data_IF_947786924074
#
_entry.id   IF_947786924074
#
_cell.length_a   1.000
_cell.length_b   1.000
_cell.length_c   1.000
_cell.angle_alpha   90.00
_cell.angle_beta   90.00
_cell.angle_gamma   90.00
#
_symmetry.space_group_name_H-M   'P 1'
#
loop_
_entity.id
_entity.type
_entity.pdbx_description
1 polymer ?
#
# COMPACT_ATOMS: atom_id res chain seq x y z
N UNK A 1 10.90 2.67 -12.71
CA UNK A 1 9.37 1.93 -11.91
C UNK A 1 9.59 2.37 -9.90
N UNK A 2 11.10 2.75 -9.58
CA UNK A 2 10.84 3.10 -8.58
C UNK A 2 10.34 4.73 -8.31
N UNK A 3 10.51 5.40 -8.97
CA UNK A 3 10.08 6.88 -9.14
C UNK A 3 8.15 6.80 -9.56
N UNK A 4 7.87 6.13 -8.99
CA UNK A 4 6.27 5.81 -9.64
C UNK A 4 6.20 6.21 -8.16
N UNK A 5 4.41 7.26 -8.71
CA UNK A 5 3.62 7.42 -7.34
C UNK A 5 2.43 6.45 -7.57
N UNK A 6 2.00 6.37 -5.82
CA UNK A 6 0.56 5.36 -5.90
C UNK A 6 0.03 6.30 -4.81
N UNK A 7 -1.53 5.61 -5.23
CA UNK A 7 -2.44 5.98 -4.14
C UNK A 7 -3.01 4.96 -3.59
N UNK A 8 -2.63 4.69 -2.07
CA UNK A 8 -3.60 3.99 -1.15
C UNK A 8 -4.62 4.38 -0.60
N UNK A 9 -5.76 3.34 -0.35
CA UNK A 9 -6.74 3.95 0.08
C UNK A 9 -7.08 2.90 1.19
N UNK A 10 -8.47 3.41 2.04
CA UNK A 10 -8.45 2.30 3.14
C UNK A 10 -9.37 3.59 4.58
N UNK A 11 -9.70 2.17 5.31
CA UNK A 11 -10.36 2.71 6.11
C UNK A 11 -9.72 2.87 8.10
N UNK A 12 -8.62 2.79 7.51
CA UNK A 12 -7.81 2.34 8.96
C UNK A 12 -7.23 3.82 9.67
N UNK A 13 -5.98 3.77 10.84
CA UNK A 13 -6.15 4.49 11.64
C UNK A 13 -5.23 5.60 10.59
N UNK A 14 -5.60 7.25 10.71
CA UNK A 14 -4.91 8.29 9.86
C UNK A 14 -3.61 8.50 10.71
N UNK A 15 -3.76 8.63 12.22
CA UNK A 15 -2.61 9.12 12.89
C UNK A 15 -2.31 8.13 14.07
N UNK A 16 -1.23 8.09 14.46
CA UNK A 16 -0.91 7.21 15.99
C UNK A 16 0.09 8.68 16.16
N UNK A 17 1.06 9.14 16.12
CA UNK A 17 1.62 10.87 16.26
C UNK A 17 2.02 11.85 16.10
N UNK A 18 1.27 12.53 15.92
CA UNK A 18 1.75 13.11 17.17
C UNK A 18 0.00 12.82 18.00
N UNK A 19 -1.10 12.66 17.27
CA UNK A 19 -1.97 12.61 17.90
C UNK A 19 -2.54 11.27 17.27
N UNK A 20 -3.19 10.38 17.97
CA UNK A 20 -4.16 9.36 17.30
C UNK A 20 -5.61 9.69 17.04
N UNK A 21 -5.28 9.62 15.63
CA UNK A 21 -6.77 9.60 14.61
C UNK A 21 -7.18 8.86 14.07
N UNK A 22 -8.95 8.05 14.43
CA UNK A 22 -9.21 6.86 13.62
C UNK A 22 -10.77 7.16 13.58
N UNK A 23 -11.22 8.07 12.60
CA UNK A 23 -12.96 8.80 11.89
C UNK A 23 -13.50 7.01 11.53
N UNK A 24 -12.93 5.79 11.17
CA UNK A 24 -13.83 5.14 10.27
C UNK A 24 -14.51 5.42 9.10
N UNK A 25 -13.54 6.46 8.29
CA UNK A 25 -14.25 7.39 6.95
C UNK A 25 -12.97 6.46 6.10
N UNK A 26 -13.30 6.72 4.83
CA UNK A 26 -12.61 6.33 3.30
C UNK A 26 -11.20 7.42 3.80
N UNK A 27 -10.20 7.26 3.34
CA UNK A 27 -9.05 7.80 3.57
C UNK A 27 -8.02 7.48 2.41
N UNK A 28 -7.46 8.76 1.84
CA UNK A 28 -6.35 8.05 0.74
C UNK A 28 -4.82 9.10 1.06
N UNK A 29 -3.87 8.25 0.44
CA UNK A 29 -2.52 8.91 0.54
C UNK A 29 -2.17 8.53 -0.72
N UNK A 30 -0.60 9.36 -0.85
CA UNK A 30 -0.33 9.55 -2.14
C UNK A 30 1.21 8.91 -1.65
N UNK A 31 1.42 7.65 -2.34
CA UNK A 31 3.21 7.21 -1.72
C UNK A 31 4.14 7.09 -2.88
N UNK A 32 4.85 6.72 -2.50
CA UNK A 32 5.93 6.59 -3.81
C UNK A 32 6.41 5.17 -3.23
N UNK A 33 6.92 4.49 -4.80
CA UNK A 33 7.60 3.60 -4.66
C UNK A 33 8.96 3.59 -4.03
N UNK A 34 9.48 2.92 -3.53
CA UNK A 34 10.92 2.59 -2.81
C UNK A 34 11.37 1.29 -3.66
N UNK A 35 11.15 0.70 -3.78
CA UNK A 35 11.35 -0.69 -4.05
C UNK A 35 10.43 -1.76 -4.63
N UNK A 36 10.51 -2.51 -5.62
CA UNK A 36 9.65 -3.33 -6.66
C UNK A 36 10.23 -4.74 -5.61
N UNK A 37 10.67 -4.79 -5.24
CA UNK A 37 11.00 -6.13 -4.54
C UNK A 37 11.52 -5.95 -3.48
N UNK A 38 11.44 -6.10 -2.36
CA UNK A 38 11.21 -6.28 -0.96
C UNK A 38 12.04 -7.40 -1.29
N UNK A 39 13.08 -8.02 0.24
CA UNK A 39 13.90 -9.40 0.62
C UNK A 39 12.77 -9.53 1.68
N UNK A 40 12.14 -8.90 1.89
CA UNK A 40 10.75 -9.85 2.71
C UNK A 40 10.10 -10.50 2.03
N UNK A 41 9.22 -11.96 2.22
CA UNK A 41 8.41 -12.31 1.66
C UNK A 41 9.09 -12.80 0.15
N UNK A 42 10.42 -12.83 -0.10
CA UNK A 42 11.01 -12.91 -1.31
C UNK A 42 10.71 -12.22 -2.37
N UNK A 43 10.53 -11.13 -1.83
CA UNK A 43 9.92 -10.23 -3.17
C UNK A 43 8.60 -9.86 -4.00
N UNK A 44 8.08 -10.53 -3.32
CA UNK A 44 6.01 -10.66 -3.19
C UNK A 44 5.83 -9.20 -2.78
N UNK A 45 6.62 -8.26 -2.66
CA UNK A 45 6.22 -7.12 -1.74
C UNK A 45 6.62 -6.00 -2.40
N UNK A 46 6.23 -4.90 -3.13
CA UNK A 46 6.02 -3.63 -2.91
C UNK A 46 6.70 -2.44 -1.97
N UNK A 47 8.14 -2.40 -1.94
CA UNK A 47 8.05 -1.67 -0.95
C UNK A 47 7.62 0.11 -1.25
N UNK A 48 6.97 1.04 -0.42
CA UNK A 48 6.33 2.44 -0.49
C UNK A 48 6.89 3.11 0.46
N UNK A 49 6.80 4.27 0.14
CA UNK A 49 7.21 5.38 1.74
C UNK A 49 6.21 5.56 2.40
N UNK A 50 6.24 6.05 3.70
CA UNK A 50 5.29 6.25 4.41
C UNK A 50 5.96 7.46 5.44
N UNK A 51 5.74 8.66 4.58
CA UNK A 51 6.26 9.68 5.38
C UNK A 51 5.45 11.53 5.50
N UNK A 52 4.37 11.36 6.20
CA UNK A 52 2.96 12.91 6.15
C UNK A 52 4.12 13.89 6.06
N UNK A 53 5.38 13.84 6.98
CA UNK A 53 5.85 15.12 6.57
C UNK A 53 6.21 15.82 5.39
N UNK A 54 5.82 14.89 4.45
CA UNK A 54 6.44 15.57 2.89
C UNK A 54 5.25 15.67 1.85
N UNK A 55 3.92 15.57 3.02
CA UNK A 55 2.54 15.83 2.17
C UNK A 55 2.89 14.27 1.06
N UNK A 56 2.89 13.14 1.66
CA UNK A 56 2.97 11.90 1.41
C UNK A 56 2.52 11.49 2.33
N UNK A 57 1.56 10.14 2.45
CA UNK A 57 1.41 9.39 3.52
C UNK A 57 1.56 7.92 2.99
N UNK A 58 0.77 6.82 3.73
CA UNK A 58 1.06 5.63 3.55
C UNK A 58 -0.29 4.57 4.62
N UNK A 59 -0.18 3.40 4.75
CA UNK A 59 -0.84 2.92 5.25
C UNK A 59 -0.58 2.63 7.06
N UNK A 60 -1.89 2.51 7.50
CA UNK A 60 -1.68 2.39 8.86
C UNK A 60 -2.62 0.64 9.33
N UNK A 61 -2.94 0.41 10.67
CA UNK A 61 -3.24 -0.52 11.30
C UNK A 61 -5.26 -0.44 10.72
N UNK A 62 -5.90 -1.51 10.03
CA UNK A 62 -7.37 -1.35 9.77
C UNK A 62 -7.13 -1.06 7.87
N UNK A 63 -5.87 -0.36 7.24
CA UNK A 63 -5.84 -0.55 5.76
C UNK A 63 -5.54 -1.70 5.31
N UNK A 64 -5.05 -2.49 5.71
CA UNK A 64 -4.92 -4.04 5.34
C UNK A 64 -5.94 -4.95 4.22
N UNK A 65 -5.24 -5.09 2.89
CA UNK A 65 -6.47 -5.84 2.45
C UNK A 65 -6.75 -4.94 1.35
N UNK A 66 -6.88 -3.32 1.29
CA UNK A 66 -7.21 -2.39 0.63
C UNK A 66 -6.26 -2.09 -0.51
N UNK A 67 -6.61 -1.71 -1.30
CA UNK A 67 -5.98 -1.49 -2.77
C UNK A 67 -4.80 0.06 -2.60
N UNK A 68 -4.01 -0.34 -3.60
CA UNK A 68 -3.12 0.21 -4.26
C UNK A 68 -3.28 0.52 -5.23
N UNK A 69 -3.17 1.58 -5.55
CA UNK A 69 -3.32 2.15 -7.22
C UNK A 69 -2.54 3.15 -7.60
N UNK A 70 -2.47 2.88 -8.93
CA UNK A 70 -0.82 3.35 -9.95
C UNK A 70 -1.43 5.10 -10.23
N UNK A 71 -0.22 5.78 -9.67
CA UNK A 71 -0.66 7.33 -9.71
C UNK A 71 -1.99 7.72 -9.54
N UNK A 72 -2.47 8.15 -10.18
CA UNK A 72 -4.29 8.66 -10.02
C UNK A 72 -5.40 7.72 -10.47
N UNK A 73 -4.75 6.64 -11.14
CA UNK A 73 -5.60 5.52 -11.86
C UNK A 73 -6.43 4.71 -11.30
N UNK A 74 -7.41 4.25 -12.23
CA UNK A 74 -8.01 2.89 -11.11
C UNK A 74 -7.62 1.28 -11.43
N UNK A 75 -6.22 1.27 -11.74
CA UNK A 75 -5.71 -0.06 -12.45
C UNK A 75 -5.00 -0.13 -10.79
N UNK A 76 -5.61 -1.39 -10.39
CA UNK A 76 -4.89 -1.55 -8.57
C UNK A 76 -4.00 -2.45 -8.91
N UNK A 77 -2.12 -2.29 -8.57
CA UNK A 77 -1.47 -3.31 -8.79
C UNK A 77 -0.62 -4.03 -7.52
N UNK A 78 -1.06 -3.26 -6.14
CA UNK A 78 -0.89 -4.61 -4.82
C UNK A 78 -2.08 -4.07 -4.07
N UNK A 79 -1.78 -5.33 -3.07
CA UNK A 79 -2.50 -5.09 -2.04
C UNK A 79 -2.23 -4.48 -0.86
N UNK A 80 -2.65 -3.22 -0.10
CA UNK A 80 -1.89 -3.04 1.51
C UNK A 80 -1.89 -4.21 2.33
N UNK A 81 -0.99 -4.66 2.77
CA UNK A 81 -0.49 -5.82 4.07
C UNK A 81 0.21 -5.54 5.07
N UNK A 82 1.26 -4.74 5.53
CA UNK A 82 1.85 -4.19 6.95
C UNK A 82 3.38 -3.33 6.51
N UNK A 83 3.52 -2.98 7.59
CA UNK A 83 4.39 -2.08 8.65
C UNK A 83 5.50 -2.58 9.31
N UNK A 84 6.30 -1.68 9.12
CA UNK A 84 7.41 -2.12 10.08
C UNK A 84 6.99 -1.73 11.58
N UNK A 85 6.35 -0.58 12.13
CA UNK A 85 6.71 -0.38 13.56
C UNK A 85 4.97 -0.02 13.61
N UNK A 86 5.09 0.48 15.12
CA UNK A 86 3.34 0.44 15.80
C UNK A 86 3.10 2.33 15.25
N UNK A 87 3.96 3.21 14.60
CA UNK A 87 3.26 4.12 14.52
C UNK A 87 3.44 4.35 13.17
N UNK A 88 3.02 3.52 12.22
CA UNK A 88 2.62 3.88 11.04
C UNK A 88 3.39 5.02 10.31
N UNK A 89 4.97 4.84 10.11
CA UNK A 89 5.71 5.65 9.53
C UNK A 89 7.19 4.79 9.33
N UNK A 90 7.53 5.42 8.04
CA UNK A 90 8.66 5.45 7.31
C UNK A 90 8.53 4.38 5.93
N UNK A 91 7.98 3.32 5.92
CA UNK A 91 7.92 2.34 4.55
C UNK A 91 6.40 1.54 5.11
N UNK A 92 5.63 1.16 4.19
CA UNK A 92 5.18 0.20 4.06
C UNK A 92 5.31 -1.16 2.94
N UNK A 93 4.51 -1.92 2.68
CA UNK A 93 5.21 -3.33 2.45
C UNK A 93 3.42 -3.68 2.11
N UNK A 94 3.37 -3.88 0.29
CA UNK A 94 1.92 -4.22 -0.07
C UNK A 94 2.44 -5.47 -1.33
N UNK A 95 1.61 -6.69 -0.72
CA UNK A 95 1.52 -7.62 -1.78
C UNK A 95 0.94 -7.13 -3.31
N UNK A 96 1.88 -7.82 -4.03
CA UNK A 96 2.14 -7.53 -5.54
C UNK A 96 0.83 -8.39 -6.53
N UNK A 97 0.27 -8.22 -7.23
CA UNK A 97 -0.59 -8.48 -7.74
C UNK A 97 -0.11 -8.89 -9.30
N UNK A 98 0.94 -8.67 -9.72
CA UNK A 98 1.27 -9.26 -11.04
C UNK A 98 2.46 -10.05 -10.97
N UNK A 99 2.27 -10.92 -9.94
CA UNK A 99 3.29 -12.10 -9.48
C UNK A 99 2.23 -13.38 -10.23
N UNK A 100 3.02 -14.24 -10.80
CA UNK A 100 2.14 -15.45 -11.23
C UNK A 100 1.23 -15.95 -10.23
N UNK A 101 1.78 -16.46 -8.91
CA UNK A 101 0.69 -16.99 -8.24
C UNK A 101 -0.02 -16.42 -7.92
N UNK A 102 -0.54 -14.66 -7.58
CA UNK A 102 -1.55 -13.61 -7.23
C UNK A 102 -2.36 -13.81 -8.96
N UNK A 103 -1.47 -14.13 -9.75
CA UNK A 103 -2.35 -13.87 -11.54
C UNK A 103 -3.22 -15.49 -11.30
N UNK A 104 -2.50 -16.57 -10.76
CA UNK A 104 -3.48 -17.09 -11.34
C UNK A 104 -4.69 -17.48 -10.20
N UNK A 105 -4.61 -17.35 -8.77
CA UNK A 105 -5.49 -16.96 -8.73
C UNK A 105 -7.03 -16.49 -8.98
N UNK A 106 -6.33 -14.84 -9.50
CA UNK A 106 -7.51 -14.08 -9.61
C UNK A 106 -7.86 -14.31 -10.95
N UNK A 107 -7.01 -15.34 -11.78
CA UNK A 107 -7.93 -15.75 -13.51
C UNK A 107 -9.36 -16.61 -12.96
N UNK A 108 -9.32 -17.14 -11.83
CA UNK A 108 -10.70 -17.47 -11.54
C UNK A 108 -11.57 -16.94 -11.41
N UNK A 109 -11.35 -15.22 -11.10
CA UNK A 109 -12.52 -14.82 -10.74
C UNK A 109 -12.58 -13.71 -11.62
N UNK A 110 -11.73 -13.35 -11.81
CA UNK A 110 -11.98 -11.90 -12.76
C UNK A 110 -11.18 -12.34 -14.36
N UNK A 111 -10.91 -11.16 -15.50
CA UNK A 111 -10.55 -11.19 -16.43
C UNK A 111 -9.65 -10.03 -16.33
N UNK A 112 -8.17 -10.74 -16.43
CA UNK A 112 -7.12 -10.12 -16.02
C UNK A 112 -6.06 -9.73 -17.33
N UNK A 113 -5.89 -8.20 -17.35
CA UNK A 113 -5.14 -7.56 -18.42
C UNK A 113 -3.90 -7.97 -19.33
#
# INVERSE_FOLDING_TARGET
MQDLSVTVVGYGIQSVRPRFQWDLERWFATADIINLRSAINDGYNIQSTNNPGNGRGGTCNGDSGGPMFLGTSNVIVAVNSFGLNSVCKGVDFMYRLDIDSARDFLDDFVTLP
#
